data_IF_091084403912
#
_entry.id   IF_091084403912
#
_cell.length_a   1.000
_cell.length_b   1.000
_cell.length_c   1.000
_cell.angle_alpha   90.00
_cell.angle_beta   90.00
_cell.angle_gamma   90.00
#
_symmetry.space_group_name_H-M   'P 1'
#
loop_
_entity.id
_entity.type
_entity.pdbx_description
1 polymer ?
#
# COMPACT_ATOMS: atom_id res chain seq x y z
N UNK A 1 6.79 -2.26 -11.76
CA UNK A 1 5.93 -2.64 -10.45
C UNK A 1 6.90 -3.17 -9.50
N UNK A 2 7.46 -2.86 -8.17
CA UNK A 2 7.68 -3.87 -7.10
C UNK A 2 6.96 -3.44 -6.68
N UNK A 3 6.97 -5.08 -5.27
CA UNK A 3 6.27 -4.93 -3.67
C UNK A 3 7.04 -3.41 -3.33
N UNK A 4 6.21 -3.15 -2.27
CA UNK A 4 6.77 -1.89 -1.38
C UNK A 4 6.68 -0.57 -2.22
N UNK A 5 6.31 -0.26 -3.57
CA UNK A 5 5.70 0.58 -4.47
C UNK A 5 4.80 1.34 -4.24
N UNK A 6 4.11 2.43 -3.78
CA UNK A 6 3.35 3.22 -3.85
C UNK A 6 2.49 3.98 -5.14
N UNK A 7 1.44 3.72 -5.00
CA UNK A 7 0.69 3.77 -6.37
C UNK A 7 -0.78 4.41 -5.96
N UNK A 8 -0.90 6.25 -6.40
CA UNK A 8 -2.41 6.49 -6.49
C UNK A 8 -3.45 5.81 -7.72
N UNK A 9 -4.24 5.64 -7.35
CA UNK A 9 -5.71 4.92 -7.92
C UNK A 9 -6.96 6.11 -7.56
N UNK A 10 -6.82 6.03 -8.63
CA UNK A 10 -8.72 7.33 -9.16
C UNK A 10 -10.04 5.98 -8.69
N UNK A 11 -10.79 6.72 -7.53
CA UNK A 11 -11.98 6.56 -7.51
C UNK A 11 -12.98 5.47 -8.24
N UNK A 12 -12.89 4.62 -8.23
CA UNK A 12 -13.40 3.17 -9.20
C UNK A 12 -14.88 3.97 -9.77
N UNK A 13 -15.60 4.81 -8.66
CA UNK A 13 -16.89 5.35 -8.96
C UNK A 13 -17.23 6.47 -10.14
N UNK A 14 -15.93 6.74 -10.34
CA UNK A 14 -15.86 8.22 -11.29
C UNK A 14 -17.01 9.22 -10.81
N UNK A 15 -17.43 9.14 -9.44
CA UNK A 15 -18.38 10.57 -8.91
C UNK A 15 -17.82 11.78 -8.42
N UNK A 16 -16.13 11.09 -8.11
CA UNK A 16 -15.40 12.30 -7.51
C UNK A 16 -14.03 12.14 -8.20
N UNK A 17 -13.93 12.34 -9.50
CA UNK A 17 -12.36 12.23 -9.76
C UNK A 17 -11.25 12.87 -8.83
N UNK A 18 -11.63 13.74 -8.59
CA UNK A 18 -10.94 14.39 -7.94
C UNK A 18 -10.48 13.49 -6.60
N UNK A 19 -11.45 12.18 -6.52
CA UNK A 19 -10.70 11.40 -5.16
C UNK A 19 -10.11 10.34 -4.89
N UNK A 20 -9.11 10.23 -4.46
CA UNK A 20 -8.02 8.75 -5.55
C UNK A 20 -7.72 8.95 -4.09
N UNK A 21 -6.88 7.37 -3.65
CA UNK A 21 -6.62 6.53 -2.37
C UNK A 21 -4.80 6.25 -3.17
N UNK A 22 -3.50 6.37 -2.20
CA UNK A 22 -2.61 5.88 -2.52
C UNK A 22 -2.33 4.63 -1.93
N UNK A 23 -2.34 3.42 -2.57
CA UNK A 23 -2.10 2.09 -2.23
C UNK A 23 -0.51 1.73 -2.35
N UNK A 24 -0.18 0.46 -1.18
CA UNK A 24 1.14 0.00 -1.20
C UNK A 24 1.25 -1.54 -1.52
N UNK A 25 2.12 -1.94 -2.72
CA UNK A 25 1.78 -2.96 -3.16
C UNK A 25 2.49 -4.13 -1.98
N UNK A 26 1.38 -5.09 -1.76
CA UNK A 26 2.18 -5.88 -0.78
C UNK A 26 2.32 -7.39 -1.03
N UNK A 27 1.91 -7.62 -2.50
CA UNK A 27 2.16 -8.89 -2.89
C UNK A 27 3.65 -9.64 -2.97
N UNK A 28 3.73 -10.92 -2.81
CA UNK A 28 4.97 -11.22 -3.41
C UNK A 28 5.47 -10.48 -4.55
N UNK A 29 6.93 -10.62 -4.67
CA UNK A 29 7.87 -9.62 -6.12
C UNK A 29 7.59 -10.73 -6.75
N UNK A 30 7.45 -12.30 -6.43
CA UNK A 30 7.61 -12.68 -8.15
C UNK A 30 6.17 -12.67 -8.60
N UNK A 31 4.73 -12.60 -7.79
CA UNK A 31 3.69 -12.21 -8.17
C UNK A 31 3.13 -11.27 -8.64
N UNK A 32 4.00 -10.09 -8.30
CA UNK A 32 3.93 -8.70 -9.18
C UNK A 32 4.76 -8.95 -10.42
N UNK A 33 5.97 -9.82 -10.70
CA UNK A 33 6.38 -9.76 -12.01
C UNK A 33 5.82 -10.91 -12.59
N UNK A 34 4.78 -11.67 -12.39
CA UNK A 34 4.20 -12.56 -12.39
C UNK A 34 2.72 -12.09 -13.69
N UNK A 35 1.94 -12.96 -14.72
CA UNK A 35 1.22 -12.85 -15.57
C UNK A 35 -0.60 -12.66 -14.86
N UNK A 36 -0.34 -12.84 -13.21
CA UNK A 36 -1.33 -12.83 -12.90
C UNK A 36 -2.29 -11.58 -12.61
N UNK A 37 -3.34 -11.52 -12.56
CA UNK A 37 -4.03 -10.09 -13.58
C UNK A 37 -4.19 -8.92 -12.05
N UNK A 38 -4.19 -9.77 -10.74
CA UNK A 38 -3.99 -8.70 -9.43
C UNK A 38 -2.93 -8.70 -8.43
N UNK A 39 -2.96 -7.42 -8.23
CA UNK A 39 -2.21 -8.07 -6.64
C UNK A 39 -2.38 -7.53 -5.57
N UNK A 40 -2.32 -7.84 -4.51
CA UNK A 40 -3.27 -7.27 -2.79
C UNK A 40 -2.05 -5.88 -2.46
N UNK A 41 -2.64 -4.94 -1.88
CA UNK A 41 -2.70 -3.55 -1.99
C UNK A 41 -3.02 -3.26 -0.31
N UNK A 42 -2.08 -2.27 0.08
CA UNK A 42 -2.86 -1.89 1.43
C UNK A 42 -3.17 -0.66 1.53
N UNK A 43 -4.17 0.19 1.99
CA UNK A 43 -4.66 1.40 1.26
C UNK A 43 -3.64 2.28 2.09
N UNK A 44 -3.37 3.98 2.05
CA UNK A 44 -2.90 4.69 3.09
C UNK A 44 -4.06 5.72 3.42
N UNK A 45 -4.09 5.81 4.30
CA UNK A 45 -4.77 7.52 4.89
C UNK A 45 -4.46 8.39 5.67
N UNK A 46 -4.49 9.30 5.78
CA UNK A 46 -4.00 10.44 6.23
C UNK A 46 -4.13 10.31 7.98
N UNK A 47 -4.66 9.34 8.19
CA UNK A 47 -5.13 9.18 9.94
C UNK A 47 -3.63 8.21 10.53
N UNK A 48 -2.99 8.35 11.38
CA UNK A 48 -2.69 7.25 12.25
C UNK A 48 -2.40 7.45 13.53
N UNK A 49 -3.56 6.31 13.76
CA UNK A 49 -4.20 5.81 15.32
C UNK A 49 -2.96 5.25 16.06
N UNK A 50 -1.49 5.04 15.97
CA UNK A 50 -0.81 4.55 16.61
C UNK A 50 -0.71 2.89 16.65
N UNK A 51 -1.56 1.79 15.80
CA UNK A 51 -2.08 0.61 15.92
C UNK A 51 -0.78 0.03 15.45
N UNK A 52 -0.33 -1.34 15.63
CA UNK A 52 0.55 -1.96 15.65
C UNK A 52 1.11 -2.53 14.04
N UNK A 53 -0.81 -2.28 13.43
CA UNK A 53 -0.89 -3.16 12.03
C UNK A 53 -1.20 -1.80 11.15
N UNK A 54 -0.59 -0.49 11.59
CA UNK A 54 -0.59 0.68 10.98
C UNK A 54 1.25 1.14 10.80
N UNK A 55 1.29 1.10 9.67
CA UNK A 55 2.48 2.01 9.08
C UNK A 55 2.96 3.27 8.99
N UNK A 56 3.47 4.29 9.94
CA UNK A 56 3.57 5.74 8.92
C UNK A 56 4.23 5.59 8.41
N UNK A 57 4.03 6.77 7.01
CA UNK A 57 4.69 7.20 5.80
C UNK A 57 4.25 8.93 5.73
N UNK A 58 4.98 9.33 4.53
CA UNK A 58 5.23 10.98 4.23
C UNK A 58 5.85 11.08 3.38
N UNK A 59 6.56 11.93 3.60
CA UNK A 59 7.08 13.08 2.67
C UNK A 59 8.37 12.24 1.89
N UNK A 60 9.01 11.22 3.19
CA UNK A 60 10.02 10.22 1.96
C UNK A 60 9.63 9.18 1.43
N UNK A 61 8.32 8.87 1.37
CA UNK A 61 7.63 7.97 0.35
C UNK A 61 6.85 8.60 -0.95
N UNK A 62 6.91 9.98 -0.76
CA UNK A 62 6.14 10.73 -2.31
C UNK A 62 4.89 11.17 -1.78
N UNK A 63 4.49 10.80 -0.45
CA UNK A 63 3.14 11.81 0.19
C UNK A 63 3.36 13.33 0.15
N UNK A 64 2.39 13.80 0.06
CA UNK A 64 2.10 15.45 0.64
C UNK A 64 1.98 15.39 2.48
N UNK A 65 1.63 14.71 2.80
CA UNK A 65 1.07 14.68 4.55
C UNK A 65 1.52 13.39 4.84
N UNK A 66 1.62 13.81 6.66
CA UNK A 66 1.33 12.53 7.04
C UNK A 66 0.52 11.43 6.99
N UNK A 67 0.73 10.24 7.03
CA UNK A 67 -0.28 9.33 6.71
C UNK A 67 0.45 8.10 7.01
N UNK A 68 -0.50 6.89 7.16
CA UNK A 68 -0.21 5.59 7.43
C UNK A 68 -0.55 4.50 6.53
N UNK A 69 0.10 3.44 6.49
CA UNK A 69 -0.53 2.30 5.77
C UNK A 69 -1.32 1.31 6.75
N UNK A 70 -2.19 0.84 6.17
CA UNK A 70 -3.39 0.26 6.94
C UNK A 70 -3.46 -0.93 6.63
N UNK A 71 -2.66 -2.47 7.21
CA UNK A 71 -2.69 -3.69 7.22
C UNK A 71 -3.85 -4.24 7.39
N UNK A 72 -4.86 -3.80 8.18
CA UNK A 72 -6.26 -4.81 8.31
C UNK A 72 -7.32 -4.38 7.10
N UNK A 73 -6.79 -3.65 6.21
CA UNK A 73 -7.68 -3.54 5.09
C UNK A 73 -7.40 -3.55 3.98
N UNK A 74 -6.44 -4.69 3.53
CA UNK A 74 -5.84 -5.09 2.32
C UNK A 74 -7.18 -5.46 1.52
N UNK A 75 -6.21 -5.29 0.11
CA UNK A 75 -7.35 -5.16 -1.25
C UNK A 75 -6.79 -5.56 -2.18
N UNK A 76 -7.48 -6.54 -3.14
CA UNK A 76 -6.81 -7.06 -4.53
C UNK A 76 -7.56 -5.75 -5.45
N UNK A 77 -6.16 -5.47 -6.10
CA UNK A 77 -6.30 -4.02 -7.55
C UNK A 77 -5.88 -5.09 -8.36
N UNK A 78 -6.56 -4.68 -9.58
CA UNK A 78 -6.00 -5.40 -10.71
C UNK A 78 -4.61 -4.14 -11.16
N UNK A 79 -3.01 -5.05 -11.69
CA UNK A 79 -2.47 -4.43 -12.39
C UNK A 79 -2.69 -3.01 -12.79
N UNK A 80 -3.52 -3.09 -13.77
CA UNK A 80 -3.71 -2.11 -14.90
C UNK A 80 -4.05 -0.94 -14.04
N UNK A 81 -4.66 -0.92 -13.08
CA UNK A 81 -4.96 0.51 -12.27
C UNK A 81 -4.15 1.25 -11.66
N UNK A 82 -2.62 0.46 -11.39
CA UNK A 82 -1.58 0.45 -10.61
C UNK A 82 -0.33 1.31 -11.53
N UNK A 83 -0.96 2.70 -11.94
CA UNK A 83 0.10 3.31 -13.59
C UNK A 83 0.76 4.89 -12.50
N UNK A 84 -0.14 5.12 -11.68
CA UNK A 84 0.36 6.33 -11.10
C UNK A 84 1.30 6.40 -9.92
N UNK A 85 2.31 6.43 -10.49
CA UNK A 85 3.31 5.98 -9.45
C UNK A 85 3.41 7.45 -8.12
N UNK A 86 4.09 6.93 -6.91
CA UNK A 86 3.74 7.76 -5.80
C UNK A 86 5.03 7.66 -5.31
N UNK A 87 5.51 6.56 -4.88
CA UNK A 87 6.92 6.76 -3.92
C UNK A 87 7.40 5.48 -3.98
N UNK A 88 8.55 5.01 -3.10
CA UNK A 88 8.65 3.62 -2.87
C UNK A 88 9.18 3.63 -1.18
N UNK A 89 9.32 2.29 -0.52
CA UNK A 89 9.63 2.30 0.80
C UNK A 89 10.83 2.19 0.60
N UNK A 90 11.19 2.69 1.68
CA UNK A 90 12.84 2.28 2.02
C UNK A 90 12.55 0.60 2.88
N UNK A 91 14.01 -0.10 2.95
CA UNK A 91 14.52 -1.33 3.57
C UNK A 91 13.86 -1.01 4.72
N UNK A 92 14.05 -0.32 6.11
CA UNK A 92 13.37 -0.14 6.76
C UNK A 92 11.92 0.18 6.99
N UNK A 93 11.19 0.71 6.38
CA UNK A 93 9.95 0.72 6.06
C UNK A 93 9.35 -0.62 5.50
N UNK A 94 9.58 -1.29 4.66
CA UNK A 94 9.47 -2.29 4.55
C UNK A 94 9.46 -3.48 5.08
N UNK A 95 10.50 -3.39 6.63
CA UNK A 95 10.60 -4.20 7.51
C UNK A 95 9.79 -3.61 8.62
N UNK A 96 8.86 -2.62 8.39
CA UNK A 96 8.18 -2.36 9.20
C UNK A 96 6.68 -2.41 8.65
N UNK A 97 6.73 -2.62 7.47
CA UNK A 97 5.62 -3.16 7.11
C UNK A 97 5.10 -4.26 6.80
N UNK A 98 6.36 -5.55 7.02
CA UNK A 98 6.36 -7.02 6.90
C UNK A 98 5.66 -7.34 8.89
N UNK A 99 6.63 -6.37 9.05
CA UNK A 99 5.88 -6.64 11.02
C UNK A 99 4.13 -6.91 11.15
N UNK A 100 4.21 -5.28 10.68
CA UNK A 100 2.66 -5.30 10.47
C UNK A 100 1.61 -6.44 9.67
N UNK A 101 1.80 -6.09 8.72
CA UNK A 101 1.70 -7.79 7.98
C UNK A 101 0.94 -9.20 9.04
N UNK A 102 2.59 -9.09 9.15
CA UNK A 102 2.32 -10.86 10.03
C UNK A 102 1.39 -10.55 11.42
N UNK A 103 1.04 -9.23 11.67
CA UNK A 103 0.18 -8.76 13.04
C UNK A 103 -0.93 -9.04 12.40
N UNK A 104 -1.29 -8.55 11.69
CA UNK A 104 -2.65 -7.92 11.15
C UNK A 104 -2.98 -9.61 10.25
N UNK A 105 -2.23 -10.06 9.97
CA UNK A 105 -3.20 -11.39 9.23
C UNK A 105 -2.81 -12.65 10.49
N UNK A 106 -2.75 -12.56 11.72
CA UNK A 106 -1.94 -13.00 12.94
C UNK A 106 -0.70 -14.52 12.52
N UNK A 107 0.19 -13.91 11.86
CA UNK A 107 1.48 -15.26 11.43
C UNK A 107 2.50 -15.75 12.04
N UNK A 108 2.30 -16.06 12.80
CA UNK A 108 3.45 -16.67 13.84
C UNK A 108 4.89 -17.56 13.56
N UNK A 109 5.71 -16.77 14.23
CA UNK A 109 6.62 -17.83 13.21
C UNK A 109 7.86 -17.24 14.60
#
# INVERSE_FOLDING_TARGET
MKRGELYRVAHPSGRAPKRSRVFVIVSRQILVESRFSTVTCAPVYSVNEGLSTQVPVGIEEGLKHDSSIHCDELVSLPKTVLTNFVGTLSPRKLNALNTSLKIALEIND
#
